data_IF_544430972626
#
_entry.id   IF_544430972626
#
_cell.length_a   1.000
_cell.length_b   1.000
_cell.length_c   1.000
_cell.angle_alpha   90.00
_cell.angle_beta   90.00
_cell.angle_gamma   90.00
#
_symmetry.space_group_name_H-M   'P 1'
#
loop_
_entity.id
_entity.type
_entity.pdbx_description
1 polymer ?
#
# COMPACT_ATOMS: atom_id res chain seq x y z
N UNK A 1 35.42 4.94 64.75
CA UNK A 1 35.03 6.51 64.16
C UNK A 1 34.26 5.49 62.63
N UNK A 2 32.46 5.98 62.58
CA UNK A 2 31.72 5.17 62.42
C UNK A 2 31.41 6.25 61.47
N UNK A 3 31.91 6.16 59.72
CA UNK A 3 31.89 7.12 58.50
C UNK A 3 30.24 7.02 58.25
N UNK A 4 29.10 8.14 58.67
CA UNK A 4 27.67 8.07 58.53
C UNK A 4 27.31 7.30 57.07
N UNK A 5 26.75 6.28 57.16
CA UNK A 5 25.86 6.20 55.72
C UNK A 5 25.51 7.25 54.94
N UNK A 6 24.94 8.39 55.84
CA UNK A 6 24.06 9.62 54.92
C UNK A 6 25.74 10.08 53.95
N UNK A 7 26.94 10.29 54.34
CA UNK A 7 28.07 10.60 53.33
C UNK A 7 27.96 9.64 51.88
N UNK A 8 28.08 8.24 51.71
CA UNK A 8 27.77 8.13 50.39
C UNK A 8 26.62 7.81 49.77
N UNK A 9 25.51 8.15 50.75
CA UNK A 9 24.20 8.57 49.85
C UNK A 9 24.52 9.87 49.61
N UNK A 10 24.57 10.74 50.66
CA UNK A 10 24.90 12.19 49.58
C UNK A 10 26.10 12.25 48.64
N UNK A 11 27.09 11.37 48.63
CA UNK A 11 27.91 11.77 47.41
C UNK A 11 27.29 10.93 45.53
N UNK A 12 26.10 10.00 46.02
CA UNK A 12 25.67 9.43 44.84
C UNK A 12 24.79 10.49 44.24
N UNK A 13 23.94 11.00 45.05
CA UNK A 13 22.48 11.52 45.05
C UNK A 13 23.37 13.08 44.23
N UNK A 14 24.88 13.30 44.67
CA UNK A 14 25.34 14.41 44.18
C UNK A 14 25.91 14.54 42.70
N UNK A 15 26.40 12.94 42.71
CA UNK A 15 26.48 12.49 41.32
C UNK A 15 25.31 12.25 40.33
N UNK A 16 24.18 11.96 40.83
CA UNK A 16 22.78 12.11 40.39
C UNK A 16 21.86 12.84 39.30
N UNK A 17 22.20 13.92 40.18
CA UNK A 17 21.70 15.62 40.05
C UNK A 17 22.38 16.15 39.29
N UNK A 18 23.86 16.11 39.48
CA UNK A 18 24.85 16.67 38.18
C UNK A 18 24.66 16.30 36.70
N UNK A 19 24.82 15.02 37.30
CA UNK A 19 24.56 14.29 35.58
C UNK A 19 23.22 14.21 34.84
N UNK A 20 22.13 14.62 35.35
CA UNK A 20 20.23 14.49 35.17
C UNK A 20 20.88 16.12 34.78
N UNK A 21 21.26 17.11 35.26
CA UNK A 21 21.65 18.54 35.19
C UNK A 21 22.32 18.88 34.05
N UNK A 22 23.64 17.73 34.09
CA UNK A 22 24.12 17.83 32.40
C UNK A 22 23.67 17.58 31.26
N UNK A 23 22.80 16.21 31.60
CA UNK A 23 21.94 15.40 30.60
C UNK A 23 21.33 16.50 30.14
N UNK A 24 20.35 16.71 30.79
CA UNK A 24 19.25 18.02 30.01
C UNK A 24 19.43 19.14 29.67
N UNK A 25 21.11 19.66 29.81
CA UNK A 25 21.72 20.85 28.92
C UNK A 25 22.21 20.41 27.41
N UNK A 26 22.87 19.14 27.69
CA UNK A 26 23.49 18.70 26.89
C UNK A 26 22.07 18.02 26.11
N UNK A 27 21.23 17.58 25.79
CA UNK A 27 20.19 17.48 25.23
C UNK A 27 19.40 18.79 24.32
N UNK A 28 18.94 19.38 25.25
CA UNK A 28 18.49 20.61 24.99
C UNK A 28 19.85 21.60 23.81
N UNK A 29 20.49 21.54 23.95
CA UNK A 29 21.55 22.45 23.63
C UNK A 29 22.07 21.71 21.68
N UNK A 30 21.93 19.74 21.90
CA UNK A 30 22.11 19.01 20.98
C UNK A 30 20.67 19.43 20.05
N UNK A 31 20.06 19.49 20.60
CA UNK A 31 18.17 19.71 19.57
C UNK A 31 18.26 21.23 19.42
N UNK A 32 18.63 22.24 19.54
CA UNK A 32 18.98 23.82 19.07
C UNK A 32 19.63 23.68 18.46
N UNK A 33 21.36 22.71 18.21
CA UNK A 33 21.88 22.78 17.11
C UNK A 33 21.38 22.39 15.78
N UNK A 34 20.78 21.25 16.29
CA UNK A 34 20.24 20.43 15.03
C UNK A 34 18.99 21.03 14.13
N UNK A 35 18.77 21.96 15.21
CA UNK A 35 17.02 22.65 14.58
C UNK A 35 17.96 23.98 13.74
N UNK A 36 18.73 24.65 14.57
CA UNK A 36 19.84 25.63 13.97
C UNK A 36 20.39 25.24 12.39
N UNK A 37 20.47 24.04 12.37
CA UNK A 37 21.39 23.21 10.52
C UNK A 37 20.36 22.53 10.43
N UNK A 38 18.91 22.78 10.74
CA UNK A 38 17.96 21.99 9.97
C UNK A 38 17.97 23.01 8.29
N UNK A 39 18.01 21.72 7.04
CA UNK A 39 17.84 22.25 5.72
C UNK A 39 16.69 21.36 5.41
N UNK A 40 15.42 21.85 5.24
CA UNK A 40 14.78 20.63 4.40
C UNK A 40 15.32 19.98 3.29
N UNK A 41 14.69 18.58 3.21
CA UNK A 41 15.56 17.50 2.38
C UNK A 41 14.69 18.24 1.18
N UNK A 42 13.62 18.35 0.97
CA UNK A 42 13.08 18.98 -0.71
C UNK A 42 13.17 19.94 -0.44
N UNK A 43 14.18 20.86 -1.27
CA UNK A 43 14.19 22.69 -1.61
C UNK A 43 13.14 22.62 -2.04
N UNK A 44 11.73 22.56 -2.79
CA UNK A 44 10.83 22.95 -4.01
C UNK A 44 9.80 23.04 -2.55
N UNK A 45 9.88 22.80 -1.30
CA UNK A 45 8.54 22.85 -0.83
C UNK A 45 7.26 22.36 -1.01
N UNK A 46 6.54 22.38 -0.02
CA UNK A 46 5.34 21.41 -0.07
C UNK A 46 4.15 22.07 -1.62
N UNK A 47 4.09 22.65 -2.37
CA UNK A 47 3.21 23.14 -2.94
C UNK A 47 1.91 23.04 -2.85
N UNK A 48 1.90 21.91 -3.30
CA UNK A 48 0.06 20.98 -3.51
C UNK A 48 -0.42 20.68 -2.02
N UNK A 49 0.40 20.93 -1.01
CA UNK A 49 -0.35 21.10 0.39
C UNK A 49 -0.55 22.58 0.79
N UNK A 50 -0.15 23.16 0.20
CA UNK A 50 0.37 24.88 0.94
C UNK A 50 -1.36 25.45 -0.17
N UNK A 51 -1.53 24.71 -1.80
CA UNK A 51 -2.46 24.93 -2.34
C UNK A 51 -3.89 24.24 -1.66
N UNK A 52 -4.02 23.01 -1.06
CA UNK A 52 -4.90 22.53 -0.72
C UNK A 52 -5.65 23.53 0.94
N UNK A 53 -4.51 23.80 1.85
CA UNK A 53 -4.49 24.46 2.56
C UNK A 53 -4.96 26.01 2.46
N UNK A 54 -4.70 26.53 1.19
CA UNK A 54 -5.20 27.78 1.07
C UNK A 54 -7.14 27.06 0.15
N UNK A 55 -7.01 26.56 -0.57
CA UNK A 55 -8.64 26.21 -0.61
C UNK A 55 -9.34 25.96 0.53
N UNK A 56 -8.90 25.40 1.53
CA UNK A 56 -9.73 24.76 2.61
C UNK A 56 -9.85 25.87 3.29
N UNK A 57 -8.47 27.26 3.53
CA UNK A 57 -8.97 28.29 4.47
C UNK A 57 -9.57 29.61 3.38
N UNK A 58 -10.25 29.23 2.16
CA UNK A 58 -10.77 30.17 0.95
C UNK A 58 -12.14 30.44 1.80
N UNK A 59 -12.17 31.98 1.26
CA UNK A 59 -13.94 32.31 1.68
C UNK A 59 -14.54 32.95 0.02
N UNK A 60 -15.30 32.68 -0.69
CA UNK A 60 -16.38 31.56 -0.46
C UNK A 60 -15.87 30.14 -0.09
N UNK A 61 -16.56 28.75 0.44
CA UNK A 61 -16.00 27.56 0.70
C UNK A 61 -15.79 27.41 -0.78
N UNK A 62 -14.59 26.53 -0.88
CA UNK A 62 -14.75 25.61 -2.29
C UNK A 62 -15.70 24.48 -2.67
N UNK A 63 -16.02 24.22 -3.64
CA UNK A 63 -16.35 22.94 -3.82
C UNK A 63 -16.05 21.84 -3.30
N UNK A 64 -16.58 20.63 -2.92
CA UNK A 64 -15.83 19.59 -2.16
C UNK A 64 -15.05 18.98 -3.68
N UNK A 65 -15.41 19.06 -4.73
CA UNK A 65 -14.78 17.92 -5.70
C UNK A 65 -14.21 18.34 -5.64
N UNK A 66 -13.66 20.21 -5.85
CA UNK A 66 -12.04 20.47 -6.06
C UNK A 66 -11.25 20.43 -4.85
N UNK A 67 -12.00 20.00 -3.75
CA UNK A 67 -10.74 19.69 -2.50
C UNK A 67 -10.64 18.08 -2.26
N UNK A 68 -10.98 17.55 -3.07
CA UNK A 68 -11.15 16.15 -3.08
C UNK A 68 -9.77 16.08 -4.38
N UNK A 69 -10.32 16.79 -5.50
CA UNK A 69 -9.30 16.62 -6.77
C UNK A 69 -7.77 17.14 -5.72
N UNK A 70 -7.80 18.30 -5.14
CA UNK A 70 -6.10 19.10 -4.58
C UNK A 70 -5.84 17.85 -3.62
N UNK A 71 -6.42 16.99 -2.69
CA UNK A 71 -6.23 16.59 -1.53
C UNK A 71 -5.39 15.12 -2.58
N UNK A 72 -6.17 14.24 -3.41
CA UNK A 72 -5.57 13.65 -4.38
C UNK A 72 -4.26 14.09 -5.04
N UNK A 73 -4.04 15.75 -5.58
CA UNK A 73 -2.85 15.90 -5.83
C UNK A 73 -2.05 16.21 -5.34
N UNK A 74 -2.01 16.56 -3.84
CA UNK A 74 -1.33 16.27 -2.72
C UNK A 74 -0.61 14.70 -2.60
N UNK A 75 -1.76 14.01 -2.56
CA UNK A 75 -0.99 12.80 -2.39
C UNK A 75 -0.65 12.05 -3.65
N UNK A 76 -0.80 12.38 -4.87
CA UNK A 76 0.06 12.19 -5.45
C UNK A 76 1.69 13.08 -5.60
N UNK A 77 2.28 14.02 -5.09
CA UNK A 77 3.06 14.39 -4.84
C UNK A 77 3.87 14.02 -3.60
N UNK A 78 3.14 13.10 -2.74
CA UNK A 78 3.91 12.27 -1.62
C UNK A 78 4.10 11.13 -2.52
N UNK A 79 3.24 10.64 -2.96
CA UNK A 79 4.10 9.68 -3.50
C UNK A 79 4.70 9.74 -4.19
N UNK A 80 5.69 10.68 -5.35
CA UNK A 80 6.78 10.88 -6.11
C UNK A 80 7.74 11.21 -4.89
N UNK A 81 7.54 11.92 -3.43
CA UNK A 81 8.54 11.63 -2.83
C UNK A 81 9.27 10.41 -2.17
N UNK A 82 8.27 9.56 -2.10
CA UNK A 82 7.89 8.57 -1.41
C UNK A 82 9.18 7.98 -2.03
N UNK A 83 9.19 7.15 -3.54
CA UNK A 83 9.57 7.09 -4.79
C UNK A 83 10.94 7.58 -4.69
N UNK A 84 11.09 9.02 -4.75
CA UNK A 84 12.23 9.36 -4.34
C UNK A 84 12.95 8.94 -3.26
N UNK A 85 12.71 8.78 -1.86
CA UNK A 85 13.06 8.46 -0.55
C UNK A 85 13.54 7.62 -0.73
N UNK A 86 13.39 6.23 -1.27
CA UNK A 86 13.36 5.10 -1.71
C UNK A 86 14.71 4.71 -2.18
N UNK A 87 14.49 5.61 -3.01
CA UNK A 87 16.04 5.07 -3.79
C UNK A 87 17.09 5.85 -3.80
N UNK A 88 16.76 6.97 -2.59
CA UNK A 88 17.81 7.92 -2.37
C UNK A 88 18.65 7.01 -1.38
N UNK A 89 17.21 6.99 -0.41
CA UNK A 89 17.63 5.59 0.65
C UNK A 89 18.88 4.17 0.71
N UNK A 90 18.16 3.92 -0.91
CA UNK A 90 19.87 2.64 -1.29
C UNK A 90 21.12 3.18 -1.66
N UNK A 91 21.03 4.29 -2.30
CA UNK A 91 22.73 5.10 -2.88
C UNK A 91 22.94 5.69 -1.27
N UNK A 92 22.31 6.24 -0.46
CA UNK A 92 22.94 6.87 0.88
C UNK A 92 23.38 5.59 1.61
N UNK A 93 22.44 4.25 1.37
CA UNK A 93 23.54 3.28 2.40
C UNK A 93 25.00 2.94 2.08
N UNK A 94 24.95 3.21 0.64
CA UNK A 94 26.20 2.86 -0.09
C UNK A 94 27.66 3.91 0.01
N UNK A 95 26.72 5.24 0.03
CA UNK A 95 27.91 5.91 0.01
C UNK A 95 28.64 6.53 1.31
N UNK A 96 27.23 6.04 1.97
CA UNK A 96 27.75 6.02 3.87
C UNK A 96 28.92 4.85 4.00
N UNK A 97 28.62 4.10 3.69
CA UNK A 97 29.81 2.68 3.78
C UNK A 97 31.29 2.90 3.90
N UNK A 98 31.11 3.63 2.35
CA UNK A 98 32.50 4.45 1.70
C UNK A 98 32.66 5.74 2.46
N UNK A 99 31.99 6.23 3.39
CA UNK A 99 32.25 7.35 4.07
C UNK A 99 32.30 8.80 3.24
N UNK A 100 31.99 8.59 2.01
CA UNK A 100 31.94 9.50 1.13
C UNK A 100 30.67 11.00 1.65
N UNK A 101 30.29 10.38 2.66
CA UNK A 101 28.89 10.95 3.32
C UNK A 101 29.13 11.26 5.22
N UNK A 102 28.81 12.24 5.15
CA UNK A 102 28.57 12.53 7.12
C UNK A 102 27.18 11.72 7.23
N UNK A 103 27.63 11.56 8.65
CA UNK A 103 26.62 10.91 9.95
C UNK A 103 25.06 12.30 10.11
N UNK A 104 25.67 13.63 9.72
CA UNK A 104 24.38 14.08 9.70
C UNK A 104 23.66 14.25 8.55
N UNK A 105 24.41 13.82 7.30
CA UNK A 105 23.40 13.78 6.09
C UNK A 105 22.05 12.76 6.21
N UNK A 106 22.73 10.98 7.16
CA UNK A 106 21.97 10.18 7.02
C UNK A 106 20.52 10.77 8.18
N UNK A 107 21.41 11.64 9.05
CA UNK A 107 20.29 12.04 10.54
C UNK A 107 19.02 12.83 9.71
N UNK A 108 19.45 13.85 8.90
CA UNK A 108 18.25 14.80 7.97
C UNK A 108 17.58 13.79 7.18
N UNK A 109 18.27 12.60 6.86
CA UNK A 109 17.39 11.60 5.99
C UNK A 109 16.60 11.16 6.77
N UNK A 110 16.80 10.65 7.89
CA UNK A 110 15.82 10.21 8.47
C UNK A 110 14.83 10.88 9.14
N UNK A 111 15.54 12.27 9.77
CA UNK A 111 14.14 12.98 9.67
C UNK A 111 13.52 13.53 8.80
N UNK A 112 13.41 13.80 7.47
CA UNK A 112 12.49 13.52 5.91
C UNK A 112 11.89 12.55 6.13
N UNK A 113 12.49 11.38 6.70
CA UNK A 113 11.27 9.51 5.93
C UNK A 113 10.26 10.40 7.32
N UNK A 114 10.64 10.94 8.12
CA UNK A 114 9.38 10.71 9.78
C UNK A 114 8.41 11.89 9.41
N UNK A 115 9.10 13.02 8.56
CA UNK A 115 8.03 14.19 8.48
C UNK A 115 6.77 13.64 7.37
N UNK A 116 7.86 13.08 6.11
CA UNK A 116 6.95 12.60 5.32
C UNK A 116 6.17 10.81 5.57
N UNK A 117 5.91 10.72 6.68
CA UNK A 117 5.19 9.84 7.61
C UNK A 117 4.43 10.11 7.63
N UNK A 118 4.49 11.75 8.98
CA UNK A 118 3.58 12.19 9.11
C UNK A 118 2.51 12.87 8.36
N UNK A 119 3.06 13.24 6.76
CA UNK A 119 2.28 13.88 6.19
C UNK A 119 1.35 12.70 5.43
N UNK A 120 1.97 11.51 5.31
CA UNK A 120 0.91 10.52 5.01
C UNK A 120 -0.33 10.30 5.58
N UNK A 121 0.53 10.22 6.96
CA UNK A 121 -1.13 10.10 8.16
C UNK A 121 -1.96 11.03 7.93
N UNK A 122 -1.47 12.47 8.00
CA UNK A 122 -2.39 13.63 7.72
C UNK A 122 -3.36 13.36 6.83
N UNK A 123 -2.79 13.32 5.31
CA UNK A 123 -3.38 12.56 4.02
C UNK A 123 -4.31 11.36 4.58
N UNK A 124 -4.19 10.56 5.26
CA UNK A 124 -4.97 9.48 5.11
C UNK A 124 -6.25 10.38 6.21
N UNK A 125 -5.81 10.25 7.35
CA UNK A 125 -7.00 10.85 8.23
C UNK A 125 -7.83 12.11 6.90
N UNK A 126 -7.40 12.88 6.50
CA UNK A 126 -8.28 13.77 6.00
C UNK A 126 -8.76 12.97 4.87
N UNK A 127 -8.17 12.42 3.60
CA UNK A 127 -9.24 11.62 3.04
C UNK A 127 -10.38 10.62 4.08
N UNK A 128 -10.40 10.07 5.42
CA UNK A 128 -11.56 9.24 5.75
C UNK A 128 -12.42 10.31 6.46
N UNK A 129 -12.04 12.17 6.63
CA UNK A 129 -13.10 12.87 7.04
C UNK A 129 -13.93 13.45 5.58
N UNK A 130 -13.70 13.08 4.92
CA UNK A 130 -14.22 13.13 3.50
C UNK A 130 -15.20 12.11 3.01
N UNK A 131 -14.61 10.68 3.28
CA UNK A 131 -15.29 9.31 3.78
C UNK A 131 -14.71 8.34 4.04
N UNK A 132 -15.34 8.00 4.60
CA UNK A 132 -14.77 6.66 5.62
C UNK A 132 -14.57 5.44 4.18
N UNK A 133 -12.76 5.44 4.89
CA UNK A 133 -12.23 4.25 3.87
C UNK A 133 -11.60 4.72 2.98
N UNK A 134 -11.56 5.67 2.63
CA UNK A 134 -11.31 6.46 1.56
C UNK A 134 -9.66 6.71 1.78
N UNK A 135 -9.00 7.12 3.44
CA UNK A 135 -7.62 7.03 3.11
C UNK A 135 -6.67 5.51 2.75
N UNK A 136 -7.52 4.37 2.87
CA UNK A 136 -6.55 3.58 2.26
C UNK A 136 -6.71 2.78 0.63
N UNK A 137 -7.85 3.77 0.15
CA UNK A 137 -7.41 3.81 -1.44
C UNK A 137 -6.97 5.33 -1.85
N UNK A 138 -6.91 5.72 -1.47
CA UNK A 138 -6.52 7.10 -2.00
C UNK A 138 -4.58 7.11 -2.19
N UNK A 139 -3.89 6.91 -2.06
CA UNK A 139 -2.43 6.47 -2.19
C UNK A 139 -1.93 5.03 -2.89
N UNK A 140 -3.11 4.22 -2.96
CA UNK A 140 -2.80 3.09 -4.19
C UNK A 140 -3.45 3.49 -5.52
N UNK A 141 -4.53 4.85 -5.78
CA UNK A 141 -5.49 5.61 -6.85
C UNK A 141 -4.10 6.40 -7.05
N UNK A 142 -3.29 7.45 -6.56
CA UNK A 142 -2.26 8.60 -6.52
C UNK A 142 -0.97 7.50 -7.16
N UNK A 143 -0.42 6.41 -6.84
CA UNK A 143 0.27 5.64 -7.80
C UNK A 143 0.12 5.51 -8.88
N UNK A 144 -0.99 4.90 -9.12
CA UNK A 144 -1.47 4.53 -10.83
C UNK A 144 -1.33 6.20 -11.51
N UNK A 145 -2.21 6.86 -10.94
CA UNK A 145 -2.03 8.52 -10.90
C UNK A 145 -0.40 9.00 -11.81
N UNK A 146 0.58 8.62 -10.72
CA UNK A 146 1.46 9.14 -11.02
C UNK A 146 2.18 8.16 -12.45
N UNK A 147 2.09 7.20 -12.04
CA UNK A 147 2.79 5.90 -13.27
C UNK A 147 1.78 6.42 -14.45
N UNK A 148 0.61 6.80 -14.34
CA UNK A 148 -0.14 7.65 -16.12
C UNK A 148 0.71 8.43 -16.21
N UNK A 149 0.89 9.62 -15.37
CA UNK A 149 1.17 10.72 -15.76
C UNK A 149 2.80 10.67 -16.32
N UNK A 150 3.39 9.80 -15.65
CA UNK A 150 4.95 9.58 -16.44
C UNK A 150 5.08 8.90 -17.21
N UNK A 151 3.90 7.71 -18.03
CA UNK A 151 4.24 7.07 -19.25
C UNK A 151 3.16 8.24 -20.52
N UNK A 152 2.24 9.27 -20.30
CA UNK A 152 1.79 10.32 -20.80
C UNK A 152 3.39 11.08 -21.22
N UNK A 153 3.71 11.26 -20.23
CA UNK A 153 5.34 12.48 -20.54
C UNK A 153 6.13 11.81 -21.15
N UNK A 154 6.51 10.49 -21.29
CA UNK A 154 7.46 9.93 -22.02
C UNK A 154 6.27 9.87 -23.24
N UNK A 155 5.52 9.02 -23.47
CA UNK A 155 4.66 9.26 -25.38
C UNK A 155 4.71 11.00 -25.57
N UNK A 156 4.20 11.88 -24.73
CA UNK A 156 4.85 12.91 -25.38
C UNK A 156 5.96 13.59 -26.56
N UNK A 157 7.40 13.21 -25.38
CA UNK A 157 8.51 13.78 -25.36
C UNK A 157 8.76 12.66 -26.73
N UNK A 158 8.27 11.71 -27.03
CA UNK A 158 8.88 10.95 -28.03
C UNK A 158 8.57 11.49 -29.29
N UNK A 159 7.03 11.68 -29.31
CA UNK A 159 6.89 12.88 -30.58
C UNK A 159 7.61 14.22 -30.76
N UNK A 160 7.88 14.79 -29.89
CA UNK A 160 9.11 15.98 -29.52
C UNK A 160 10.66 15.94 -29.61
N UNK A 161 10.90 14.42 -29.47
CA UNK A 161 12.07 14.42 -29.81
C UNK A 161 12.02 14.18 -31.37
N UNK A 162 11.22 13.07 -31.91
CA UNK A 162 11.17 12.56 -33.27
C UNK A 162 11.38 14.10 -34.26
N UNK A 163 10.10 15.13 -33.68
CA UNK A 163 10.09 16.32 -34.94
C UNK A 163 11.47 16.88 -34.73
N UNK A 164 12.20 16.87 -33.46
CA UNK A 164 13.53 17.68 -33.32
C UNK A 164 14.57 16.91 -34.48
N UNK A 165 14.83 15.39 -34.08
CA UNK A 165 15.83 14.59 -35.02
C UNK A 165 15.33 15.09 -36.36
N UNK A 166 13.94 14.51 -36.99
CA UNK A 166 13.44 14.80 -38.27
C UNK A 166 14.12 16.03 -38.84
N UNK A 167 13.70 17.22 -38.09
CA UNK A 167 14.75 18.75 -38.48
C UNK A 167 15.49 18.96 -38.63
N UNK A 168 16.52 17.88 -37.27
CA UNK A 168 18.10 17.95 -37.69
C UNK A 168 18.75 17.16 -38.72
N UNK A 169 17.72 15.98 -39.03
CA UNK A 169 18.09 15.24 -40.53
C UNK A 169 17.72 16.11 -41.80
N UNK A 170 16.96 16.91 -41.55
CA UNK A 170 16.62 17.67 -42.86
C UNK A 170 17.72 18.71 -43.09
N UNK A 171 17.94 19.49 -42.40
CA UNK A 171 19.04 20.21 -42.06
C UNK A 171 20.31 19.69 -42.73
N UNK A 172 20.53 18.38 -42.17
CA UNK A 172 22.22 17.61 -42.63
C UNK A 172 21.55 17.20 -44.05
N UNK A 173 20.78 17.21 -44.43
CA UNK A 173 20.42 16.50 -46.38
C UNK A 173 20.16 14.74 -45.86
N UNK A 174 20.18 14.20 -44.59
CA UNK A 174 19.80 12.97 -44.82
C UNK A 174 18.49 12.41 -44.54
N UNK A 175 18.20 11.67 -45.50
CA UNK A 175 17.02 10.79 -45.67
C UNK A 175 16.47 10.27 -43.99
N UNK A 176 15.13 11.00 -43.98
CA UNK A 176 14.36 11.29 -42.51
C UNK A 176 13.66 9.67 -42.33
N UNK A 177 14.37 8.91 -40.96
CA UNK A 177 13.58 7.72 -41.23
C UNK A 177 12.41 7.48 -41.10
N UNK A 178 11.58 6.71 -41.77
CA UNK A 178 9.90 6.18 -41.38
C UNK A 178 9.30 5.81 -40.11
N UNK A 179 8.55 5.93 -39.24
CA UNK A 179 8.60 5.60 -38.51
C UNK A 179 7.90 3.99 -38.31
N UNK A 180 8.23 2.90 -38.02
CA UNK A 180 7.91 1.35 -37.83
C UNK A 180 6.35 1.33 -37.03
N UNK A 181 6.43 2.52 -36.44
CA UNK A 181 5.45 2.09 -35.06
C UNK A 181 4.65 3.73 -35.01
N UNK A 182 3.39 3.88 -35.67
CA UNK A 182 2.61 4.93 -35.96
C UNK A 182 2.12 4.99 -34.03
N UNK A 183 2.18 6.17 -33.28
CA UNK A 183 1.98 5.81 -31.87
C UNK A 183 0.31 6.64 -31.59
N UNK A 184 -0.67 5.53 -31.50
CA UNK A 184 -1.97 5.55 -31.55
C UNK A 184 -2.04 7.62 -30.74
N UNK A 185 -3.56 7.85 -31.59
CA UNK A 185 -3.62 9.40 -30.27
C UNK A 185 -3.95 9.35 -29.38
N UNK A 186 -3.21 9.68 -28.10
CA UNK A 186 -3.89 9.55 -26.37
C UNK A 186 -5.11 10.29 -25.90
N UNK A 187 -5.76 11.10 -27.14
CA UNK A 187 -6.48 10.99 -26.58
C UNK A 187 -7.63 10.10 -27.29
N UNK A 188 -8.37 9.53 -26.69
CA UNK A 188 -9.72 8.59 -27.33
C UNK A 188 -10.97 10.31 -27.66
N UNK A 189 -11.07 10.54 -29.18
CA UNK A 189 -12.15 11.40 -28.90
C UNK A 189 -13.87 11.37 -28.24
N UNK A 190 -14.32 12.34 -27.80
CA UNK A 190 -15.50 12.64 -27.05
C UNK A 190 -16.29 11.72 -28.19
N UNK A 191 -16.81 10.82 -27.41
CA UNK A 191 -17.75 9.87 -28.08
C UNK A 191 -17.02 8.17 -28.03
N UNK A 192 -16.09 7.80 -27.70
CA UNK A 192 -15.19 6.81 -27.58
C UNK A 192 -16.21 5.70 -26.26
N UNK A 193 -16.86 4.80 -26.54
CA UNK A 193 -17.20 4.09 -25.81
C UNK A 193 -16.00 3.19 -25.34
N UNK A 194 -15.39 3.19 -23.76
CA UNK A 194 -14.86 2.09 -23.31
C UNK A 194 -15.63 0.76 -23.27
N UNK A 195 -16.18 0.02 -23.74
CA UNK A 195 -16.92 -1.28 -23.49
C UNK A 195 -15.59 -2.37 -23.05
N UNK A 196 -15.88 -1.84 -21.45
CA UNK A 196 -15.32 -2.97 -20.94
C UNK A 196 -16.10 -4.41 -21.07
N UNK A 197 -14.90 -5.09 -22.23
CA UNK A 197 -15.02 -6.43 -22.61
C UNK A 197 -15.81 -6.99 -21.06
N UNK A 198 -17.41 -7.26 -20.91
CA UNK A 198 -17.55 -8.36 -20.50
C UNK A 198 -17.28 -10.05 -21.36
N UNK A 199 -16.98 -10.64 -20.69
CA UNK A 199 -16.62 -11.90 -21.39
C UNK A 199 -18.14 -12.75 -22.64
N UNK A 200 -17.56 -13.42 -23.52
CA UNK A 200 -18.64 -13.33 -24.09
C UNK A 200 -19.57 -14.36 -23.82
N UNK A 201 -21.08 -13.83 -23.76
CA UNK A 201 -22.15 -14.97 -23.86
C UNK A 201 -22.37 -15.62 -22.89
N UNK A 202 -23.16 -15.67 -22.02
CA UNK A 202 -23.79 -16.58 -21.24
C UNK A 202 -25.14 -16.50 -20.63
N UNK A 203 -25.92 -17.21 -21.41
CA UNK A 203 -27.64 -16.77 -21.05
C UNK A 203 -27.53 -17.46 -19.31
N UNK A 204 -28.65 -16.76 -18.92
CA UNK A 204 -29.68 -17.26 -17.85
C UNK A 204 -30.09 -18.09 -17.68
N UNK A 205 -28.99 -19.63 -17.33
CA UNK A 205 -30.01 -20.55 -16.88
C UNK A 205 -29.78 -20.98 -15.55
N UNK A 206 -30.25 -21.96 -14.72
CA UNK A 206 -30.72 -21.67 -13.50
C UNK A 206 -29.33 -22.40 -12.60
N UNK A 207 -28.80 -21.96 -11.88
CA UNK A 207 -27.71 -22.68 -10.30
C UNK A 207 -28.27 -23.94 -10.35
N UNK A 208 -27.30 -24.98 -10.21
CA UNK A 208 -26.87 -25.95 -9.55
C UNK A 208 -26.17 -25.23 -8.20
N UNK A 209 -26.77 -25.21 -7.18
CA UNK A 209 -26.36 -24.68 -5.35
C UNK A 209 -25.16 -26.37 -5.53
N UNK A 210 -24.43 -26.22 -4.48
CA UNK A 210 -23.83 -27.31 -3.77
C UNK A 210 -22.68 -26.50 -3.10
N UNK A 211 -22.18 -26.89 -1.68
CA UNK A 211 -21.56 -25.90 -0.43
C UNK A 211 -20.44 -26.49 -0.03
N UNK A 212 -19.99 -25.11 0.18
CA UNK A 212 -18.65 -25.17 0.74
C UNK A 212 -17.22 -25.79 0.31
N UNK A 213 -16.73 -24.98 0.35
CA UNK A 213 -15.15 -24.76 -0.28
C UNK A 213 -14.44 -23.75 -0.61
N UNK A 214 -13.40 -23.14 -0.27
CA UNK A 214 -13.08 -21.51 -0.31
C UNK A 214 -12.20 -21.41 -1.95
N UNK A 215 -12.71 -21.16 -3.00
CA UNK A 215 -12.45 -20.76 -4.22
C UNK A 215 -11.26 -20.16 -4.14
N UNK A 216 -9.97 -20.29 -4.17
CA UNK A 216 -8.97 -20.14 -4.85
C UNK A 216 -8.78 -19.42 -6.13
N UNK A 217 -9.22 -18.55 -6.81
CA UNK A 217 -9.22 -17.35 -7.95
C UNK A 217 -7.69 -17.12 -8.38
N UNK A 218 -6.95 -18.38 -8.92
CA UNK A 218 -5.98 -17.87 -9.20
C UNK A 218 -5.72 -17.52 -11.08
N UNK A 219 -4.56 -16.23 -10.83
CA UNK A 219 -5.16 -15.79 -12.62
C UNK A 219 -4.44 -16.15 -13.15
N UNK A 220 -5.36 -16.83 -14.88
CA UNK A 220 -4.78 -17.72 -15.78
C UNK A 220 -4.35 -16.67 -16.55
N UNK A 221 -2.90 -17.06 -17.64
CA UNK A 221 -2.42 -16.28 -18.72
C UNK A 221 -3.08 -17.25 -20.15
N UNK A 222 -3.67 -16.39 -21.12
CA UNK A 222 -3.28 -17.56 -22.41
C UNK A 222 -4.76 -17.75 -22.44
N UNK A 223 -5.20 -18.50 -23.44
CA UNK A 223 -6.56 -19.20 -23.74
C UNK A 223 -5.84 -20.07 -24.66
N UNK A 224 -6.55 -21.34 -25.20
CA UNK A 224 -6.05 -23.06 -25.38
C UNK A 224 -4.67 -23.42 -25.04
N UNK A 225 -4.15 -24.10 -25.97
CA UNK A 225 -2.64 -24.56 -25.74
C UNK A 225 -1.70 -23.98 -25.14
N UNK A 226 -1.56 -22.67 -24.84
CA UNK A 226 -0.70 -21.61 -24.11
C UNK A 226 -1.45 -21.45 -22.69
N UNK A 227 -2.09 -21.62 -22.26
CA UNK A 227 -2.93 -21.34 -21.15
C UNK A 227 -1.56 -21.88 -19.84
N UNK A 228 -1.49 -20.99 -18.70
CA UNK A 228 -0.68 -20.88 -17.74
C UNK A 228 -1.29 -20.18 -16.66
N UNK A 229 -1.38 -21.39 -15.64
CA UNK A 229 -1.42 -21.12 -14.15
C UNK A 229 -0.62 -20.50 -13.33
N UNK A 230 -0.73 -19.06 -12.38
CA UNK A 230 0.62 -19.13 -11.79
C UNK A 230 0.11 -19.16 -10.36
N UNK A 231 1.14 -20.04 -9.62
CA UNK A 231 0.80 -20.52 -8.10
C UNK A 231 1.12 -19.83 -7.51
N UNK A 232 0.54 -19.67 -6.27
CA UNK A 232 1.71 -18.19 -4.95
C UNK A 232 2.68 -18.52 -4.99
N UNK A 233 3.55 -19.16 -5.08
CA UNK A 233 5.03 -19.64 -5.02
C UNK A 233 5.81 -19.24 -6.28
N UNK A 234 5.19 -18.31 -7.33
CA UNK A 234 5.27 -17.85 -8.44
C UNK A 234 5.69 -19.00 -10.00
N UNK A 235 5.79 -19.91 -9.58
CA UNK A 235 5.52 -20.82 -10.27
C UNK A 235 4.40 -21.10 -11.65
N UNK A 236 4.70 -21.02 -13.09
CA UNK A 236 3.95 -20.63 -14.33
C UNK A 236 3.73 -22.51 -14.71
N UNK A 237 2.60 -23.12 -14.54
CA UNK A 237 2.12 -24.60 -15.11
C UNK A 237 0.87 -24.55 -15.58
N UNK A 238 0.98 -25.66 -16.85
CA UNK A 238 -0.71 -25.82 -17.67
C UNK A 238 -1.52 -26.27 -16.71
N UNK A 239 -2.25 -25.93 -17.66
CA UNK A 239 -3.84 -26.20 -16.64
C UNK A 239 -4.18 -27.72 -16.64
N UNK A 240 -3.51 -28.67 -17.67
CA UNK A 240 -3.79 -29.99 -17.70
C UNK A 240 -2.93 -30.40 -16.75
N UNK A 241 -1.75 -29.99 -16.43
CA UNK A 241 -0.45 -30.49 -15.46
C UNK A 241 -1.22 -30.25 -13.86
N UNK A 242 -1.93 -28.83 -13.32
CA UNK A 242 -2.76 -28.81 -12.33
C UNK A 242 -4.16 -29.60 -12.27
N UNK A 243 -4.63 -29.81 -13.20
CA UNK A 243 -5.97 -30.74 -12.96
C UNK A 243 -5.10 -32.31 -12.87
N UNK A 244 -4.24 -32.78 -13.42
CA UNK A 244 -3.39 -33.76 -13.05
C UNK A 244 -2.59 -33.87 -11.60
N UNK A 245 -2.33 -32.70 -11.18
CA UNK A 245 -2.01 -32.70 -9.26
C UNK A 245 -3.53 -33.08 -8.53
N UNK A 246 -4.63 -32.52 -9.11
CA UNK A 246 -5.63 -32.49 -8.26
C UNK A 246 -6.60 -34.07 -8.10
N UNK A 247 -6.41 -34.70 -8.99
CA UNK A 247 -7.30 -36.12 -9.44
C UNK A 247 -7.01 -37.27 -9.71
N UNK A 248 -5.73 -37.43 -10.04
CA UNK A 248 -5.67 -38.55 -10.85
C UNK A 248 -4.53 -39.03 -10.38
N UNK A 249 -3.98 -41.08 -11.14
CA UNK A 249 -2.89 -41.66 -10.74
C UNK A 249 -1.70 -41.21 -11.75
N UNK A 250 -0.74 -41.12 -11.80
CA UNK A 250 0.54 -40.06 -12.36
C UNK A 250 0.49 -41.15 -13.65
N UNK A 251 0.61 -40.54 -14.94
CA UNK A 251 0.43 -40.55 -15.96
C UNK A 251 2.15 -41.18 -16.60
N UNK A 252 2.19 -41.92 -17.34
CA UNK A 252 3.32 -43.18 -17.11
C UNK A 252 4.60 -42.85 -17.96
N UNK A 253 4.50 -41.24 -18.54
CA UNK A 253 5.66 -41.40 -18.97
C UNK A 253 6.25 -39.95 -18.58
N UNK A 254 6.47 -38.94 -17.66
CA UNK A 254 6.73 -38.07 -17.24
C UNK A 254 8.50 -38.37 -16.75
N UNK A 255 9.60 -37.41 -16.87
CA UNK A 255 10.67 -37.37 -16.53
C UNK A 255 11.31 -37.60 -15.04
N UNK A 256 12.10 -38.43 -14.48
CA UNK A 256 11.89 -39.14 -13.17
C UNK A 256 12.00 -37.84 -12.23
N UNK A 257 12.96 -36.77 -12.70
CA UNK A 257 12.82 -35.80 -11.86
C UNK A 257 11.49 -34.90 -11.80
N UNK A 258 10.75 -35.07 -12.11
CA UNK A 258 9.58 -34.22 -12.19
C UNK A 258 8.15 -34.99 -11.31
N UNK A 259 8.92 -36.37 -11.51
CA UNK A 259 7.64 -37.22 -10.41
C UNK A 259 7.75 -37.12 -8.94
N UNK A 260 9.67 -37.66 -8.64
CA UNK A 260 9.97 -37.27 -7.89
C UNK A 260 9.65 -35.86 -6.86
N UNK A 261 9.48 -34.51 -7.85
CA UNK A 261 8.66 -33.24 -7.18
C UNK A 261 7.69 -32.73 -6.86
N UNK A 262 6.99 -33.52 -7.29
CA UNK A 262 5.72 -33.83 -6.98
C UNK A 262 4.97 -34.79 -6.28
N UNK A 263 5.91 -35.72 -6.02
CA UNK A 263 5.71 -36.80 -4.83
C UNK A 263 6.06 -36.07 -3.49
N UNK A 264 7.31 -35.55 -3.55
CA UNK A 264 7.86 -34.27 -2.52
C UNK A 264 6.99 -33.44 -2.22
N UNK A 265 6.24 -32.80 -2.98
CA UNK A 265 5.45 -31.50 -3.13
C UNK A 265 3.88 -32.07 -2.16
N UNK A 266 3.24 -33.45 -2.69
CA UNK A 266 2.73 -33.95 -2.04
C UNK A 266 2.55 -34.30 -0.69
N UNK A 267 3.76 -34.59 -0.08
CA UNK A 267 4.50 -35.47 0.76
C UNK A 267 4.08 -33.78 2.20
N UNK A 268 4.71 -32.37 1.74
CA UNK A 268 4.72 -31.51 2.43
C UNK A 268 3.42 -30.59 2.49
N UNK A 269 2.77 -31.06 2.11
CA UNK A 269 1.11 -30.70 1.57
C UNK A 269 0.28 -31.27 2.38
N UNK A 270 0.46 -32.54 3.10
CA UNK A 270 0.05 -33.61 3.53
C UNK A 270 0.61 -33.27 5.26
N UNK A 271 1.66 -32.99 5.09
CA UNK A 271 2.39 -32.65 6.64
C UNK A 271 1.76 -31.34 6.91
N UNK A 272 1.56 -30.15 6.47
CA UNK A 272 1.33 -28.78 6.83
C UNK A 272 -0.54 -29.21 7.06
N UNK A 273 -1.28 -30.10 6.24
CA UNK A 273 -2.70 -30.36 6.28
C UNK A 273 -2.64 -31.36 7.98
N UNK A 274 -1.98 -32.00 8.30
CA UNK A 274 -1.80 -32.67 9.72
C UNK A 274 -1.08 -31.75 10.86
N UNK A 275 -0.25 -30.66 10.24
CA UNK A 275 0.21 -29.82 11.60
C UNK A 275 -1.16 -28.67 11.50
N UNK A 276 -2.13 -28.30 10.45
CA UNK A 276 -3.26 -27.49 10.82
C UNK A 276 -4.35 -27.95 11.69
N UNK A 277 -4.50 -29.44 11.57
CA UNK A 277 -5.43 -29.76 11.98
C UNK A 277 -5.28 -30.04 13.72
N UNK A 278 -3.80 -30.41 13.86
CA UNK A 278 -3.04 -30.65 14.99
C UNK A 278 -3.23 -29.12 16.23
N UNK A 279 -3.18 -28.48 15.36
CA UNK A 279 -3.67 -26.74 16.23
C UNK A 279 -5.00 -26.74 15.89
N UNK A 280 -6.04 -26.92 15.39
CA UNK A 280 -7.18 -26.92 15.62
C UNK A 280 -8.19 -27.97 16.61
N UNK A 281 -7.32 -29.18 16.52
CA UNK A 281 -7.71 -30.10 17.91
C UNK A 281 -6.96 -29.12 19.18
N UNK A 282 -6.13 -28.81 19.06
CA UNK A 282 -5.70 -27.96 20.73
C UNK A 282 -6.32 -26.43 20.70
N UNK A 283 -7.17 -26.14 19.90
CA UNK A 283 -8.01 -25.17 20.37
C UNK A 283 -9.24 -25.21 20.61
N UNK A 284 -9.86 -25.97 20.18
CA UNK A 284 -11.44 -27.26 20.79
C UNK A 284 -10.72 -27.46 22.24
N UNK A 285 -9.61 -28.09 22.50
CA UNK A 285 -9.63 -28.09 24.20
C UNK A 285 -9.84 -27.15 24.77
N UNK A 286 -9.34 -26.10 24.56
CA UNK A 286 -9.40 -25.18 25.66
C UNK A 286 -10.80 -24.21 25.84
N UNK A 287 -11.69 -24.48 24.40
CA UNK A 287 -12.58 -23.26 24.73
C UNK A 287 -14.04 -24.73 25.51
N UNK A 288 -13.60 -25.79 25.65
CA UNK A 288 -14.35 -26.90 26.54
C UNK A 288 -14.01 -26.99 27.84
N UNK A 289 -13.34 -26.34 28.26
CA UNK A 289 -12.72 -25.88 29.84
C UNK A 289 -13.01 -24.73 30.57
N UNK A 290 -13.27 -23.64 29.28
CA UNK A 290 -13.77 -22.17 29.82
C UNK A 290 -15.21 -22.34 30.01
N UNK A 291 -15.77 -23.10 29.05
CA UNK A 291 -17.45 -22.81 29.49
C UNK A 291 -17.60 -23.68 30.63
N UNK A 292 -17.01 -24.57 31.25
CA UNK A 292 -17.42 -25.34 32.67
C UNK A 292 -16.72 -24.32 33.67
N UNK A 293 -16.12 -23.69 33.56
CA UNK A 293 -15.65 -22.47 34.50
C UNK A 293 -16.88 -21.48 34.90
N UNK A 294 -17.31 -21.05 34.13
CA UNK A 294 -18.91 -20.02 33.74
C UNK A 294 -20.03 -19.90 33.67
N UNK A 295 -20.18 -21.34 33.88
CA UNK A 295 -21.64 -21.82 34.36
C UNK A 295 -21.63 -22.06 36.27
N UNK A 296 -20.85 -21.97 37.04
CA UNK A 296 -21.00 -21.81 38.22
C UNK A 296 -21.10 -20.36 38.63
N UNK A 297 -20.99 -19.37 38.11
CA UNK A 297 -21.43 -17.70 39.16
C UNK A 297 -22.07 -16.97 38.46
N UNK A 298 -23.07 -17.25 37.51
CA UNK A 298 -24.27 -16.01 37.55
C UNK A 298 -25.40 -16.47 37.98
N UNK A 299 -25.72 -16.17 39.54
CA UNK A 299 -27.71 -15.85 39.86
C UNK A 299 -27.58 -14.46 40.78
N UNK A 300 -28.31 -13.27 40.44
CA UNK A 300 -28.46 -12.30 40.94
C UNK A 300 -27.98 -11.42 40.24
N UNK A 301 -28.75 -10.30 39.29
CA UNK A 301 -29.87 -9.42 40.04
C UNK A 301 -30.61 -8.22 38.79
N UNK A 302 -31.39 -8.71 38.58
CA UNK A 302 -32.55 -7.77 38.40
C UNK A 302 -32.53 -6.27 37.79
N UNK A 303 -32.91 -6.15 36.67
CA UNK A 303 -34.45 -4.94 36.71
C UNK A 303 -33.60 -3.36 37.05
N UNK A 304 -33.61 -2.68 35.65
CA UNK A 304 -35.47 -1.90 35.57
C UNK A 304 -35.16 -1.07 33.96
N UNK A 305 -36.43 -0.86 33.77
CA UNK A 305 -36.66 0.31 32.53
C UNK A 305 -35.76 0.76 31.11
N UNK A 306 -36.49 1.00 29.87
CA UNK A 306 -37.82 1.33 30.28
C UNK A 306 -37.96 2.52 28.68
N UNK A 307 -38.33 2.00 27.58
CA UNK A 307 -39.29 2.52 26.74
C UNK A 307 -38.39 3.60 25.72
N UNK A 308 -38.59 3.37 24.41
CA UNK A 308 -39.35 4.24 22.95
C UNK A 308 -38.38 5.20 22.08
N UNK A 309 -38.13 4.33 21.32
CA UNK A 309 -38.77 4.91 19.29
C UNK A 309 -37.94 5.79 19.09
N UNK A 310 -37.72 5.95 18.21
CA UNK A 310 -38.25 6.28 16.72
C UNK A 310 -37.21 5.88 15.31
N UNK A 311 -37.84 5.37 14.27
CA UNK A 311 -37.18 5.06 13.25
C UNK A 311 -37.36 6.16 12.47
N UNK A 312 -36.82 6.70 11.19
CA UNK A 312 -37.29 7.74 10.37
C UNK A 312 -36.92 7.27 9.02
N UNK A 313 -37.90 6.49 7.89
CA UNK A 313 -37.45 6.12 6.33
C UNK A 313 -37.72 7.21 5.76
N UNK A 314 -37.56 7.38 4.68
CA UNK A 314 -37.82 8.67 3.61
C UNK A 314 -37.41 8.14 2.18
N UNK A 315 -38.54 7.70 1.66
CA UNK A 315 -38.22 7.75 0.05
C UNK A 315 -39.60 8.44 -0.82
N UNK A 316 -39.12 8.90 -1.73
CA UNK A 316 -39.45 9.78 -3.01
C UNK A 316 -40.54 9.86 -2.92
N UNK A 317 -41.04 11.35 -4.06
CA UNK A 317 -41.72 11.72 -5.24
C UNK A 317 -40.48 12.71 -5.91
N UNK A 318 -41.26 12.59 -7.50
CA UNK A 318 -40.94 12.96 -8.84
C UNK A 318 -41.35 14.37 -8.56
N UNK A 319 -40.77 15.81 -9.53
CA UNK A 319 -41.33 16.42 -9.98
C UNK A 319 -41.08 17.06 -11.05
N UNK A 320 -41.54 16.74 -12.22
CA UNK A 320 -41.52 17.35 -13.64
C UNK A 320 -41.94 18.51 -14.23
N UNK A 321 -41.71 19.43 -14.78
CA UNK A 321 -42.02 20.73 -15.57
C UNK A 321 -41.83 21.50 -15.07
N UNK A 322 -41.71 22.76 -14.83
CA UNK A 322 -41.80 23.76 -16.08
C UNK A 322 -40.51 24.80 -15.93
#
# INVERSE_FOLDING_TARGET
MALSIFVPIGYVATLVVSMLVFSRIYRRRSALNLAKSYQPWFAEGHEARDIYQTLVAADPPAPEEVLKAALLHRAMTDVRRIMRMRDDKQALGTLLQKGSIGDETMARFTLAEKELEAEILDVVSEANTFREGWGQLIFPTASEMVAHLKHKEIYYDIQRQRAAEVKRLEDEGKPVPKPTVELPPLVTPPGTKIEIQGGPGGQAGPAPGGPNGPGINLPMTGSGADARVTLPNGLQVHPAQLQALMQGPLPPNMPPQQAAMIMEARAQLQALQEQAQAQAQAQQGGEAQKIEVAAETGIKEVASAGAASKAKTASVEDGEEA
#
